data_IF_799364633483
#
_entry.id   IF_799364633483
#
_cell.length_a   1.000
_cell.length_b   1.000
_cell.length_c   1.000
_cell.angle_alpha   90.00
_cell.angle_beta   90.00
_cell.angle_gamma   90.00
#
_symmetry.space_group_name_H-M   'P 1'
#
loop_
_entity.id
_entity.type
_entity.pdbx_description
1 polymer ?
#
# COMPACT_ATOMS: atom_id res chain seq x y z
N UNK A 1 -11.08 -43.65 -19.00
CA UNK A 1 -11.65 -41.78 -18.64
C UNK A 1 -10.63 -41.52 -17.66
N UNK A 2 -8.98 -41.45 -18.08
CA UNK A 2 -8.55 -41.09 -16.92
C UNK A 2 -8.44 -39.20 -16.95
N UNK A 3 -8.53 -38.34 -16.39
CA UNK A 3 -7.75 -37.19 -16.07
C UNK A 3 -6.88 -36.69 -15.15
N UNK A 4 -5.52 -37.31 -16.17
CA UNK A 4 -4.70 -36.87 -14.97
C UNK A 4 -3.47 -36.25 -16.14
N UNK A 5 -3.57 -35.33 -17.21
CA UNK A 5 -2.53 -34.89 -17.76
C UNK A 5 -2.54 -33.41 -17.91
N UNK A 6 -1.84 -32.83 -16.81
CA UNK A 6 -1.12 -31.78 -16.07
C UNK A 6 0.13 -32.21 -16.54
N UNK A 7 0.79 -31.34 -17.41
CA UNK A 7 2.49 -31.35 -17.88
C UNK A 7 3.45 -30.82 -17.28
N UNK A 8 4.06 -32.07 -16.73
CA UNK A 8 5.38 -31.61 -15.86
C UNK A 8 5.62 -30.00 -15.84
N UNK A 9 5.77 -29.62 -16.73
CA UNK A 9 6.59 -28.38 -17.69
C UNK A 9 5.98 -26.93 -16.81
N UNK A 10 4.46 -27.02 -16.78
CA UNK A 10 3.80 -26.51 -16.30
C UNK A 10 3.20 -25.96 -14.96
N UNK A 11 3.50 -27.37 -14.38
CA UNK A 11 3.56 -27.36 -13.02
C UNK A 11 4.97 -26.99 -12.17
N UNK A 12 5.83 -26.87 -12.90
CA UNK A 12 7.12 -26.57 -12.58
C UNK A 12 7.79 -24.65 -12.65
N UNK A 13 6.38 -24.61 -14.06
CA UNK A 13 6.84 -23.22 -13.71
C UNK A 13 5.33 -22.19 -13.02
N UNK A 14 4.40 -22.73 -12.81
CA UNK A 14 4.07 -22.48 -11.44
C UNK A 14 4.54 -22.12 -10.39
N UNK A 15 5.23 -23.86 -9.34
CA UNK A 15 5.81 -23.25 -8.72
C UNK A 15 7.21 -22.72 -8.57
N UNK A 16 7.87 -22.11 -9.40
CA UNK A 16 8.43 -21.28 -9.65
C UNK A 16 7.84 -19.72 -9.71
N UNK A 17 6.74 -19.59 -10.53
CA UNK A 17 6.35 -18.22 -10.23
C UNK A 17 5.90 -17.93 -8.82
N UNK A 18 5.31 -19.03 -7.78
CA UNK A 18 4.94 -18.88 -6.31
C UNK A 18 6.19 -18.85 -5.63
N UNK A 19 7.28 -19.68 -6.10
CA UNK A 19 8.54 -19.14 -5.34
C UNK A 19 8.81 -17.78 -5.16
N UNK A 20 8.69 -17.11 -6.33
CA UNK A 20 9.15 -15.79 -6.58
C UNK A 20 8.21 -14.79 -6.26
N UNK A 21 7.17 -14.61 -6.16
CA UNK A 21 6.08 -14.17 -5.16
C UNK A 21 5.87 -14.33 -3.88
N UNK A 22 6.55 -15.63 -3.14
CA UNK A 22 6.63 -15.62 -1.55
C UNK A 22 8.22 -14.54 -1.64
N UNK A 23 9.05 -14.79 -2.48
CA UNK A 23 10.50 -13.84 -2.31
C UNK A 23 10.45 -12.48 -2.12
N UNK A 24 9.56 -12.11 -3.67
CA UNK A 24 9.07 -10.69 -3.01
C UNK A 24 8.07 -10.13 -2.10
N UNK A 25 6.88 -10.87 -1.37
CA UNK A 25 6.48 -10.75 -0.30
C UNK A 25 7.07 -10.65 0.96
N UNK A 26 8.16 -11.60 0.76
CA UNK A 26 8.94 -11.49 2.15
C UNK A 26 10.02 -10.56 1.82
N UNK A 27 10.21 -10.13 1.27
CA UNK A 27 11.37 -8.73 0.58
C UNK A 27 10.47 -7.10 0.98
N UNK A 28 9.47 -7.25 0.54
CA UNK A 28 8.78 -6.51 0.68
C UNK A 28 8.17 -6.03 2.32
N UNK A 29 7.72 -7.35 3.26
CA UNK A 29 7.92 -7.27 4.41
C UNK A 29 8.68 -6.25 5.22
N UNK A 30 10.00 -7.28 5.31
CA UNK A 30 11.51 -6.77 5.36
C UNK A 30 11.70 -5.34 5.53
N UNK A 31 11.49 -4.58 4.11
CA UNK A 31 11.53 -2.96 3.98
C UNK A 31 10.59 -2.42 4.25
N UNK A 32 9.26 -2.94 5.15
CA UNK A 32 8.00 -1.99 5.17
C UNK A 32 8.24 -2.31 6.99
N UNK A 33 9.28 -3.27 7.51
CA UNK A 33 9.77 -2.78 8.55
C UNK A 33 11.25 -1.79 9.14
N UNK A 34 11.45 -1.13 7.93
CA UNK A 34 12.95 -0.74 7.91
C UNK A 34 12.36 0.93 8.72
N UNK A 35 12.93 1.15 9.70
CA UNK A 35 12.65 2.66 10.28
C UNK A 35 12.55 3.68 9.18
N UNK A 36 13.52 3.91 8.13
CA UNK A 36 14.03 4.65 7.16
C UNK A 36 12.36 4.88 6.45
N UNK A 37 11.42 3.96 6.17
CA UNK A 37 10.42 3.58 5.51
C UNK A 37 9.43 3.70 6.09
N UNK A 38 9.12 4.48 7.56
CA UNK A 38 7.79 4.36 8.22
C UNK A 38 7.06 5.29 8.13
N UNK A 39 7.30 6.21 6.89
CA UNK A 39 6.69 6.95 5.94
C UNK A 39 5.43 6.38 4.99
N UNK A 40 6.17 5.34 4.75
CA UNK A 40 5.16 4.34 3.55
C UNK A 40 4.17 3.17 4.41
N UNK A 41 2.97 3.13 3.85
CA UNK A 41 1.74 2.64 4.64
C UNK A 41 2.34 1.23 4.59
N UNK A 42 1.60 0.37 5.49
CA UNK A 42 1.76 -1.16 5.26
C UNK A 42 1.09 -2.32 4.45
N UNK A 43 0.19 -1.44 3.17
CA UNK A 43 -0.23 -1.87 1.98
C UNK A 43 0.17 -1.05 1.44
N UNK A 44 1.14 -0.47 0.94
CA UNK A 44 1.53 0.20 -0.46
C UNK A 44 0.33 0.17 -1.64
N UNK A 45 0.24 1.29 -2.15
CA UNK A 45 0.10 0.72 -3.73
C UNK A 45 1.21 2.22 -4.25
N UNK A 46 1.31 1.38 -5.57
CA UNK A 46 2.38 1.87 -6.30
C UNK A 46 2.18 3.64 -6.65
N UNK A 47 0.94 4.28 -6.96
CA UNK A 47 0.70 5.40 -6.78
C UNK A 47 1.73 6.35 -5.54
N UNK A 48 1.21 5.82 -4.44
CA UNK A 48 1.68 6.53 -3.08
C UNK A 48 3.16 6.07 -2.87
N UNK A 49 3.63 5.22 -3.08
CA UNK A 49 5.28 5.06 -3.19
C UNK A 49 6.03 6.38 -4.25
N UNK A 50 5.29 6.09 -5.54
CA UNK A 50 5.34 7.19 -6.16
C UNK A 50 5.40 8.72 -5.87
N UNK A 51 4.15 9.39 -5.37
CA UNK A 51 3.46 10.79 -4.74
C UNK A 51 4.99 10.60 -3.52
N UNK A 52 5.33 10.18 -2.69
CA UNK A 52 6.46 9.99 -1.86
C UNK A 52 7.73 9.95 -2.29
N UNK A 53 8.33 9.17 -3.68
CA UNK A 53 9.28 9.88 -4.30
C UNK A 53 9.10 11.55 -4.59
N UNK A 54 7.90 11.43 -4.78
CA UNK A 54 7.92 12.71 -6.04
C UNK A 54 7.99 14.04 -4.45
N UNK A 55 7.84 13.86 -3.17
CA UNK A 55 8.09 14.71 -2.37
C UNK A 55 9.05 14.97 -1.89
N UNK A 56 9.96 13.78 -1.94
CA UNK A 56 11.59 13.50 -1.61
C UNK A 56 11.56 14.59 -2.95
N UNK A 57 12.07 14.02 -4.31
CA UNK A 57 12.28 15.12 -4.90
C UNK A 57 12.00 16.38 -5.44
N UNK A 58 10.49 17.15 -4.40
CA UNK A 58 9.78 18.28 -4.20
C UNK A 58 9.34 18.79 -5.59
N UNK A 59 8.52 17.65 -6.00
CA UNK A 59 7.46 17.87 -6.99
C UNK A 59 6.55 16.99 -5.96
N UNK A 60 5.99 16.99 -4.78
CA UNK A 60 4.72 16.85 -3.97
C UNK A 60 4.74 17.63 -2.81
N UNK A 61 3.96 17.93 -2.25
CA UNK A 61 3.66 18.81 -1.08
C UNK A 61 3.57 17.82 0.17
N UNK A 62 3.68 18.04 0.90
CA UNK A 62 2.72 17.77 2.19
C UNK A 62 1.83 18.92 2.92
N UNK A 63 0.97 18.23 3.07
CA UNK A 63 -0.85 19.22 3.76
C UNK A 63 -0.87 18.35 5.50
N UNK A 64 -0.83 19.20 6.37
CA UNK A 64 -1.44 19.15 7.50
C UNK A 64 -2.94 18.81 7.29
N UNK A 65 -3.96 18.32 7.60
CA UNK A 65 -5.22 18.10 7.76
C UNK A 65 -5.68 18.08 9.23
N UNK A 66 -6.37 19.04 9.38
CA UNK A 66 -7.03 19.79 11.01
C UNK A 66 -8.65 18.92 11.12
N UNK A 67 -8.99 17.80 11.78
CA UNK A 67 -9.97 17.49 12.01
C UNK A 67 -10.98 18.52 13.54
N UNK A 68 -12.37 18.07 13.14
CA UNK A 68 -12.53 18.51 14.20
C UNK A 68 -13.01 18.50 15.62
N UNK A 69 -11.85 17.48 16.17
CA UNK A 69 -11.97 17.08 17.15
C UNK A 69 -10.37 17.43 17.48
N UNK A 70 -9.56 18.68 16.67
CA UNK A 70 -8.33 19.17 16.75
C UNK A 70 -6.99 18.34 16.77
N UNK A 71 -7.79 17.00 15.95
CA UNK A 71 -6.24 15.95 16.01
C UNK A 71 -5.98 16.37 14.57
N UNK A 72 -5.02 15.75 14.21
CA UNK A 72 -4.24 16.42 12.74
C UNK A 72 -3.60 14.94 12.50
N UNK A 73 -3.43 14.78 11.02
CA UNK A 73 -2.41 13.86 10.27
C UNK A 73 -2.31 14.55 8.56
N UNK A 74 -1.16 14.25 8.49
CA UNK A 74 -0.88 14.50 7.15
C UNK A 74 -0.67 13.37 5.95
N UNK A 75 -1.10 14.63 4.80
CA UNK A 75 -1.25 13.45 3.40
C UNK A 75 -0.21 14.43 2.25
N UNK A 76 0.73 13.58 1.39
CA UNK A 76 1.02 13.85 0.35
C UNK A 76 0.53 13.85 -0.70
N UNK A 77 0.27 15.27 -1.45
CA UNK A 77 -0.13 15.15 -2.92
C UNK A 77 1.12 15.70 -3.75
N UNK A 78 0.55 15.49 -5.23
CA UNK A 78 1.64 16.08 -6.45
C UNK A 78 1.40 17.73 -6.19
N UNK A 79 2.12 18.80 -6.56
CA UNK A 79 1.93 19.81 -6.77
C UNK A 79 1.07 20.50 -7.33
N UNK A 80 0.57 19.69 -8.24
CA UNK A 80 -0.50 20.01 -9.76
C UNK A 80 -1.62 18.96 -8.50
N UNK A 81 -1.76 18.77 -8.27
CA UNK A 81 -3.20 18.05 -7.12
C UNK A 81 -4.11 18.91 -7.34
N UNK A 82 -5.59 18.27 -8.07
CA UNK A 82 -6.60 18.88 -8.08
C UNK A 82 -7.07 18.64 -6.49
N UNK A 83 -8.36 19.49 -6.08
CA UNK A 83 -9.25 19.23 -4.73
C UNK A 83 -9.54 17.74 -4.74
N UNK A 84 -10.17 17.66 -5.81
CA UNK A 84 -10.60 16.03 -5.87
C UNK A 84 -10.03 15.51 -5.27
N UNK A 85 -8.42 15.39 -5.78
CA UNK A 85 -7.31 14.50 -5.43
C UNK A 85 -6.94 14.68 -3.95
N UNK A 86 -7.24 16.03 -3.50
CA UNK A 86 -6.71 15.63 -2.06
C UNK A 86 -7.73 15.47 -1.67
N UNK A 87 -9.02 15.62 -1.82
CA UNK A 87 -10.30 14.65 -0.93
C UNK A 87 -10.15 13.53 -0.84
N UNK A 88 -9.56 12.99 -2.04
CA UNK A 88 -9.60 11.44 -2.19
C UNK A 88 -8.35 10.86 -1.13
N UNK A 89 -7.25 11.34 -1.41
CA UNK A 89 -6.35 11.25 -0.27
C UNK A 89 -6.31 11.41 1.34
N UNK A 90 -7.26 12.37 1.85
CA UNK A 90 -7.98 12.60 3.06
C UNK A 90 -8.84 11.73 3.06
N UNK A 91 -9.89 10.69 2.33
CA UNK A 91 -10.42 9.71 2.32
C UNK A 91 -10.25 8.47 2.74
N UNK A 92 -8.48 7.94 2.02
CA UNK A 92 -7.75 7.39 1.88
C UNK A 92 -7.04 6.88 3.78
N UNK A 93 -6.41 8.30 3.60
CA UNK A 93 -5.83 8.06 5.25
C UNK A 93 -6.76 7.98 6.31
N UNK A 94 -7.77 8.69 6.20
CA UNK A 94 -8.93 8.17 7.00
C UNK A 94 -9.22 7.09 6.96
N UNK A 95 -9.54 6.20 6.31
CA UNK A 95 -9.81 4.65 6.15
C UNK A 95 -8.43 4.03 6.73
N UNK A 96 -7.72 4.37 6.00
CA UNK A 96 -6.16 3.86 6.59
C UNK A 96 -5.91 3.79 8.65
N UNK A 97 -5.95 4.88 8.96
CA UNK A 97 -6.37 5.15 10.23
C UNK A 97 -6.92 4.37 11.38
N UNK A 98 -8.18 4.21 10.62
CA UNK A 98 -9.45 3.56 11.18
C UNK A 98 -9.06 1.94 10.94
N UNK A 99 -8.37 1.43 9.72
CA UNK A 99 -8.44 -0.15 9.75
C UNK A 99 -7.38 -0.53 10.77
N UNK A 100 -6.51 0.43 11.07
CA UNK A 100 -5.30 -0.19 12.00
C UNK A 100 -5.86 0.02 13.47
N UNK A 101 -6.50 1.10 13.52
CA UNK A 101 -7.15 1.02 15.08
C UNK A 101 -8.46 -0.08 15.65
N UNK A 102 -9.36 -0.34 14.15
CA UNK A 102 -10.28 -1.64 14.12
C UNK A 102 -9.13 -2.82 14.38
N UNK A 103 -8.27 -3.42 14.05
CA UNK A 103 -7.60 -4.18 13.47
C UNK A 103 -7.90 -5.47 12.97
N UNK A 104 -8.32 -6.64 13.62
CA UNK A 104 -8.57 -7.41 12.09
C UNK A 104 -9.96 -7.69 12.31
N UNK A 105 -11.07 -7.20 11.02
CA UNK A 105 -12.62 -6.97 11.02
C UNK A 105 -12.58 -8.49 10.47
N UNK A 106 -12.85 -9.86 11.46
CA UNK A 106 -13.64 -10.71 11.28
C UNK A 106 -14.99 -10.30 10.49
N UNK A 107 -15.35 -10.35 9.34
CA UNK A 107 -16.48 -10.30 8.80
C UNK A 107 -16.85 -12.17 8.37
N UNK A 108 -18.02 -12.45 9.17
CA UNK A 108 -18.65 -13.81 8.63
C UNK A 108 -19.94 -13.63 8.13
N UNK A 109 -20.29 -14.21 7.08
CA UNK A 109 -21.72 -14.36 6.42
C UNK A 109 -21.99 -16.14 6.41
#
# INVERSE_FOLDING_TARGET
>A
MDPSSGKPEEVAAYQSKEAKQARLQSMLAALLDDPILADVTRKPSLADVDTLINLELGSAMRLTVVKLDNTSFDVAVLNSATVKDLKLAIRKKINEIEQEKMGHRHISW
#
